data_IF_938538583500
#
_entry.id   IF_938538583500
#
_cell.length_a   1.000
_cell.length_b   1.000
_cell.length_c   1.000
_cell.angle_alpha   90.00
_cell.angle_beta   90.00
_cell.angle_gamma   90.00
#
_symmetry.space_group_name_H-M   'P 1'
#
loop_
_entity.id
_entity.type
_entity.pdbx_description
1 polymer ?
#
# COMPACT_ATOMS: atom_id res chain seq x y z
N UNK A 1 32.16 6.36 -17.67
CA UNK A 1 32.50 5.44 -16.44
C UNK A 1 30.79 5.32 -15.89
N UNK A 2 29.61 4.74 -16.49
CA UNK A 2 28.34 4.73 -15.95
C UNK A 2 28.36 3.99 -15.19
N UNK A 3 28.16 4.49 -13.66
CA UNK A 3 28.09 3.96 -12.56
C UNK A 3 26.91 3.12 -12.62
N UNK A 4 26.54 1.98 -13.03
CA UNK A 4 25.47 1.12 -13.53
C UNK A 4 24.98 1.27 -11.85
N UNK A 5 24.11 1.70 -11.51
CA UNK A 5 23.12 1.82 -9.91
C UNK A 5 22.64 0.20 -9.68
N UNK A 6 22.85 -0.39 -9.35
CA UNK A 6 21.88 -1.54 -9.16
C UNK A 6 20.40 -1.48 -8.88
N UNK A 7 19.50 -1.99 -9.54
CA UNK A 7 18.16 -1.63 -8.87
C UNK A 7 17.81 -1.81 -7.26
N UNK A 8 17.06 -1.19 -6.68
CA UNK A 8 17.01 -0.43 -5.57
C UNK A 8 15.99 -1.78 -4.96
N UNK A 9 16.62 -2.79 -3.85
CA UNK A 9 15.63 -3.71 -3.30
C UNK A 9 14.35 -3.14 -3.13
N UNK A 10 13.88 -3.86 -2.82
CA UNK A 10 12.46 -4.26 -2.56
C UNK A 10 12.66 -3.56 -0.91
N UNK A 11 11.64 -2.80 0.03
CA UNK A 11 11.58 -2.90 1.27
C UNK A 11 11.48 -3.53 1.74
N UNK A 12 12.47 -4.42 2.82
CA UNK A 12 11.78 -5.48 3.86
C UNK A 12 11.34 -4.97 5.23
N UNK A 13 10.70 -5.45 5.88
CA UNK A 13 9.70 -6.84 5.57
C UNK A 13 8.86 -6.17 4.36
N UNK A 14 8.25 -7.33 3.41
CA UNK A 14 7.09 -6.67 2.29
C UNK A 14 5.47 -6.43 3.49
N UNK A 15 5.18 -5.17 2.36
CA UNK A 15 3.81 -4.86 2.79
C UNK A 15 3.05 -5.00 1.71
N UNK A 16 1.70 -5.63 1.92
CA UNK A 16 0.36 -6.11 1.07
C UNK A 16 -0.73 -5.07 1.73
N UNK A 17 -1.33 -4.70 1.00
CA UNK A 17 -2.42 -4.04 1.51
C UNK A 17 -4.15 -4.85 1.10
N UNK A 18 -4.11 -5.38 2.14
CA UNK A 18 -5.97 -5.57 1.87
C UNK A 18 -6.77 -4.80 2.25
N UNK A 19 -7.93 -4.16 1.15
CA UNK A 19 -8.81 -3.35 1.37
C UNK A 19 -10.23 -4.39 0.93
N UNK A 20 -10.72 -4.21 1.92
CA UNK A 20 -12.40 -5.07 2.57
C UNK A 20 -13.38 -3.87 2.29
N UNK A 21 -14.65 -4.36 1.89
CA UNK A 21 -15.46 -3.33 1.49
C UNK A 21 -15.77 -2.64 0.89
N UNK A 22 -15.48 -2.82 -0.62
CA UNK A 22 -15.45 -1.82 -1.40
C UNK A 22 -16.78 -2.04 -2.49
N UNK A 23 -17.23 -0.93 -2.67
CA UNK A 23 -18.18 -0.76 -3.58
C UNK A 23 -18.40 -0.21 -4.78
N UNK A 24 -18.69 -1.35 -5.91
CA UNK A 24 -18.25 -1.00 -7.34
C UNK A 24 -18.74 0.40 -8.07
N UNK A 25 -19.98 0.21 -7.58
CA UNK A 25 -20.51 2.33 -7.85
C UNK A 25 -20.24 2.84 -7.20
N UNK A 26 -19.78 3.22 -5.81
CA UNK A 26 -19.94 4.03 -4.72
C UNK A 26 -18.30 4.55 -4.57
N UNK A 27 -17.08 3.43 -4.33
CA UNK A 27 -16.18 3.32 -3.70
C UNK A 27 -14.75 3.85 -4.66
N UNK A 28 -15.44 3.28 -6.38
CA UNK A 28 -14.00 3.07 -7.57
C UNK A 28 -12.71 4.20 -7.02
N UNK A 29 -13.17 5.77 -7.01
CA UNK A 29 -12.40 6.52 -6.84
C UNK A 29 -11.43 6.29 -5.36
N UNK A 30 -12.45 6.51 -4.40
CA UNK A 30 -11.72 6.23 -2.73
C UNK A 30 -10.32 4.90 -3.29
N UNK A 31 -10.93 3.78 -3.34
CA UNK A 31 -10.36 2.16 -3.65
C UNK A 31 -8.76 2.66 -4.24
N UNK A 32 -9.02 3.71 -5.97
CA UNK A 32 -8.39 3.69 -6.47
C UNK A 32 -6.98 4.35 -5.98
N UNK A 33 -7.68 5.47 -5.28
CA UNK A 33 -6.64 6.05 -4.56
C UNK A 33 -5.82 5.87 -3.62
N UNK A 34 -6.48 4.61 -2.55
CA UNK A 34 -5.88 3.76 -1.71
C UNK A 34 -4.99 2.98 -2.07
N UNK A 35 -5.05 2.05 -3.11
CA UNK A 35 -3.97 1.15 -4.09
C UNK A 35 -2.98 2.44 -4.80
N UNK A 36 -3.44 3.21 -5.40
CA UNK A 36 -2.27 4.45 -5.84
C UNK A 36 -1.24 5.04 -4.67
N UNK A 37 -1.75 5.40 -3.47
CA UNK A 37 -1.08 5.74 -2.40
C UNK A 37 -0.04 4.51 -1.80
N UNK A 38 -0.52 3.26 -1.51
CA UNK A 38 0.46 2.13 -1.51
C UNK A 38 1.04 1.80 -1.97
N UNK A 39 1.02 2.03 -3.51
CA UNK A 39 2.23 2.02 -4.36
C UNK A 39 2.97 2.91 -4.27
N UNK A 40 2.15 4.12 -4.16
CA UNK A 40 3.68 5.13 -4.17
C UNK A 40 4.05 5.20 -3.03
N UNK A 41 3.65 4.93 -2.08
CA UNK A 41 4.71 4.35 -1.02
C UNK A 41 5.18 3.63 -0.21
N UNK A 42 5.49 2.71 -1.35
CA UNK A 42 6.41 1.40 -1.21
C UNK A 42 6.06 -0.12 -0.86
N UNK A 43 4.43 0.14 -0.90
CA UNK A 43 4.37 -1.15 -0.48
C UNK A 43 4.16 -1.77 -2.05
N UNK A 44 4.12 -3.48 -1.87
CA UNK A 44 4.63 -4.24 -2.73
C UNK A 44 3.56 -4.80 -3.37
N UNK A 45 2.39 -5.06 -2.82
CA UNK A 45 1.16 -5.11 -3.36
C UNK A 45 -0.41 -4.79 -2.90
N UNK A 46 -1.71 -4.92 -3.70
CA UNK A 46 -2.87 -4.39 -3.07
C UNK A 46 -3.91 -5.58 -3.16
N UNK A 47 -4.78 -5.93 -2.46
CA UNK A 47 -5.40 -7.01 -2.81
C UNK A 47 -6.90 -6.40 -2.53
N UNK A 48 -7.51 -6.53 -3.75
CA UNK A 48 -9.22 -5.87 -3.12
C UNK A 48 -10.21 -7.34 -3.08
N UNK A 49 -10.26 -7.76 -1.95
CA UNK A 49 -11.07 -8.95 -1.49
C UNK A 49 -12.32 -8.66 -1.71
N UNK A 50 -12.74 -9.66 -1.91
CA UNK A 50 -14.82 -10.10 -1.74
C UNK A 50 -15.20 -9.36 -3.30
N UNK A 51 -14.61 -8.80 -4.17
CA UNK A 51 -14.98 -7.65 -5.25
C UNK A 51 -14.36 -8.09 -6.04
N UNK A 52 -14.48 -8.04 -7.44
CA UNK A 52 -13.54 -7.98 -8.82
C UNK A 52 -14.21 -6.23 -9.38
N UNK A 53 -13.03 -4.86 -9.53
CA UNK A 53 -13.47 -4.37 -10.29
C UNK A 53 -12.69 -3.93 -11.14
N UNK A 54 -12.80 -4.57 -12.29
CA UNK A 54 -11.76 -3.94 -13.96
C UNK A 54 -11.39 -2.74 -13.90
N UNK A 55 -12.07 -1.69 -13.53
CA UNK A 55 -11.34 -0.24 -13.48
C UNK A 55 -9.97 0.46 -12.46
N UNK A 56 -10.41 -0.31 -11.69
CA UNK A 56 -9.49 -0.07 -10.56
C UNK A 56 -7.70 -0.77 -11.17
N UNK A 57 -8.10 -2.07 -11.47
CA UNK A 57 -7.30 -3.08 -11.62
C UNK A 57 -6.63 -1.99 -13.36
N UNK A 58 -7.10 -1.64 -14.44
CA UNK A 58 -6.45 -1.07 -15.27
C UNK A 58 -5.95 0.15 -15.05
N UNK A 59 -6.21 1.07 -14.38
CA UNK A 59 -5.76 2.20 -13.57
C UNK A 59 -4.57 1.96 -13.04
N UNK A 60 -4.09 0.45 -11.68
CA UNK A 60 -3.26 0.68 -11.04
C UNK A 60 -2.34 0.15 -12.39
N UNK A 61 -2.57 -0.91 -13.04
CA UNK A 61 -1.81 -1.36 -14.50
C UNK A 61 -1.08 -0.46 -15.20
N UNK A 62 -2.16 0.57 -15.49
CA UNK A 62 -1.35 1.62 -16.10
C UNK A 62 -0.84 2.45 -15.73
N UNK A 63 -1.03 2.82 -14.26
CA UNK A 63 0.09 3.74 -13.61
C UNK A 63 1.16 2.79 -13.61
N UNK A 64 1.32 1.55 -13.01
CA UNK A 64 2.51 0.89 -13.09
C UNK A 64 3.35 0.76 -14.25
N UNK A 65 2.52 0.51 -15.06
CA UNK A 65 3.43 0.72 -16.28
C UNK A 65 4.07 1.69 -17.06
N UNK A 66 3.85 3.03 -16.29
CA UNK A 66 4.28 4.69 -16.98
C UNK A 66 5.20 5.15 -16.04
N UNK A 67 5.00 4.60 -14.25
CA UNK A 67 6.02 4.99 -13.27
C UNK A 67 6.43 3.59 -12.85
N UNK A 68 6.59 2.54 -12.97
CA UNK A 68 7.40 1.77 -13.10
C UNK A 68 7.12 0.65 -11.16
N UNK A 69 8.25 -0.07 -11.06
CA UNK A 69 7.87 -0.91 -10.15
C UNK A 69 7.00 -1.46 -9.98
N UNK A 70 7.14 -2.97 -9.12
CA UNK A 70 6.87 -4.31 -9.58
C UNK A 70 5.40 -4.21 -8.55
N UNK A 71 4.66 -3.71 -8.47
CA UNK A 71 3.54 -3.41 -7.70
C UNK A 71 2.06 -4.58 -8.25
N UNK A 72 2.05 -5.39 -7.11
CA UNK A 72 1.37 -6.92 -7.73
C UNK A 72 0.02 -6.39 -7.28
N UNK A 73 -1.10 -6.74 -7.94
CA UNK A 73 -2.98 -6.02 -8.31
C UNK A 73 -3.61 -7.91 -8.18
N UNK A 74 -4.07 -7.92 -6.98
CA UNK A 74 -5.08 -9.07 -7.07
C UNK A 74 -6.50 -8.61 -6.63
N UNK A 75 -7.66 -8.99 -7.10
CA UNK A 75 -8.96 -8.74 -6.70
C UNK A 75 -9.86 -10.10 -6.51
N UNK A 76 -11.17 -10.28 -5.87
CA UNK A 76 -11.93 -11.38 -5.98
C UNK A 76 -11.48 -12.00 -4.90
N UNK A 77 -10.18 -12.68 -4.36
CA UNK A 77 -10.02 -13.54 -3.34
C UNK A 77 -10.16 -13.06 -2.05
N UNK A 78 -11.34 -14.21 -1.67
CA UNK A 78 -11.66 -13.43 0.09
C UNK A 78 -11.12 -12.73 0.91
N UNK A 79 -11.58 -12.02 1.88
CA UNK A 79 -10.71 -11.20 2.87
C UNK A 79 -9.74 -12.85 3.87
N UNK A 80 -11.37 -14.05 4.26
CA UNK A 80 -10.92 -15.08 4.78
C UNK A 80 -9.79 -15.77 4.55
N UNK A 81 -9.51 -15.90 2.98
CA UNK A 81 -8.64 -16.79 2.18
C UNK A 81 -7.32 -16.15 2.46
N UNK A 82 -7.56 -14.63 2.14
CA UNK A 82 -6.49 -14.27 2.04
C UNK A 82 -5.12 -13.36 3.17
N UNK A 83 -5.98 -13.50 4.29
CA UNK A 83 -6.15 -13.82 5.92
C UNK A 83 -5.46 -15.22 6.20
N UNK A 84 -5.90 -16.23 5.94
CA UNK A 84 -5.29 -17.76 6.45
C UNK A 84 -4.46 -17.87 5.54
N UNK A 85 -4.35 -17.62 4.22
CA UNK A 85 -2.71 -17.85 3.56
C UNK A 85 -1.50 -17.19 4.02
N UNK A 86 -1.63 -15.71 3.82
CA UNK A 86 -0.79 -14.79 4.69
C UNK A 86 -0.29 -15.41 5.86
N UNK A 87 -1.12 -15.55 6.87
CA UNK A 87 -0.38 -16.12 8.00
C UNK A 87 -0.17 -17.63 7.78
N UNK A 88 -0.07 -18.61 7.66
CA UNK A 88 -0.02 -19.93 6.82
C UNK A 88 1.82 -19.23 6.40
N UNK A 89 1.66 -18.74 5.54
CA UNK A 89 2.84 -18.17 5.20
C UNK A 89 3.94 -17.67 5.83
N UNK A 90 3.41 -17.45 7.42
CA UNK A 90 4.43 -16.54 8.70
C UNK A 90 3.96 -15.39 8.89
N UNK A 91 3.66 -14.77 7.62
CA UNK A 91 2.98 -13.10 7.91
C UNK A 91 1.93 -12.52 9.19
N UNK A 92 2.46 -11.53 9.20
CA UNK A 92 1.48 -10.90 10.25
C UNK A 92 0.21 -10.10 9.45
N UNK A 93 -0.90 -9.72 10.20
CA UNK A 93 -1.84 -8.93 9.69
C UNK A 93 -1.85 -7.68 10.86
N UNK A 94 -1.81 -6.56 10.42
CA UNK A 94 -2.23 -5.04 10.76
C UNK A 94 -3.72 -4.47 10.53
N UNK A 95 -4.89 -4.66 10.95
CA UNK A 95 -5.51 -3.93 10.68
C UNK A 95 -5.90 -2.33 11.56
N UNK A 96 -6.25 -1.39 10.09
CA UNK A 96 -6.11 -0.23 10.77
C UNK A 96 -7.11 0.43 11.02
N UNK A 97 -7.31 0.81 11.89
CA UNK A 97 -8.98 1.10 12.30
C UNK A 97 -8.89 2.27 13.87
N UNK A 98 -9.59 3.42 13.83
CA UNK A 98 -9.41 3.69 14.64
C UNK A 98 -9.80 3.31 16.25
N UNK A 99 -10.08 2.73 16.83
CA UNK A 99 -9.99 2.20 18.14
C UNK A 99 -9.02 0.85 18.48
N UNK A 100 -7.77 1.25 17.93
CA UNK A 100 -6.29 0.60 17.75
C UNK A 100 -5.58 0.98 18.90
N UNK A 101 -4.53 1.00 18.80
CA UNK A 101 -3.49 1.24 19.76
C UNK A 101 -2.84 2.56 18.88
N UNK A 102 -2.80 3.47 19.40
CA UNK A 102 -2.50 4.57 18.54
C UNK A 102 -0.82 4.75 18.39
N UNK A 103 -0.33 4.68 17.12
CA UNK A 103 0.72 4.95 16.67
C UNK A 103 1.77 5.34 17.07
N UNK A 104 2.01 7.21 17.66
CA UNK A 104 2.47 7.87 18.04
C UNK A 104 2.49 8.13 19.58
N UNK A 105 1.32 7.32 20.37
CA UNK A 105 1.43 6.98 21.90
C UNK A 105 1.73 5.86 22.23
N UNK A 106 2.10 4.87 21.60
CA UNK A 106 2.30 3.02 22.33
C UNK A 106 3.77 2.82 21.17
N UNK A 107 3.83 1.69 21.76
CA UNK A 107 5.20 0.70 21.13
C UNK A 107 4.69 0.23 20.26
N UNK A 108 3.59 -0.15 19.57
CA UNK A 108 2.53 -0.55 18.64
C UNK A 108 3.48 -0.91 17.20
N UNK A 109 4.15 -0.12 16.71
CA UNK A 109 4.87 0.34 15.91
C UNK A 109 6.67 -0.56 16.09
N UNK A 110 6.75 -0.47 17.07
CA UNK A 110 8.35 -1.05 17.18
C UNK A 110 8.00 -2.55 17.49
N UNK A 111 7.03 -2.79 17.96
CA UNK A 111 6.45 -4.49 18.06
C UNK A 111 5.77 -5.12 17.15
N UNK A 112 5.53 -4.03 15.72
CA UNK A 112 5.43 -4.95 14.36
C UNK A 112 6.73 -4.83 13.80
N UNK A 113 7.25 -4.32 14.03
CA UNK A 113 8.73 -4.37 13.07
C UNK A 113 9.70 -5.11 13.89
N UNK A 114 9.59 -5.25 15.62
CA UNK A 114 10.22 -6.51 15.74
C UNK A 114 10.30 -8.16 15.64
N UNK A 115 9.04 -7.73 15.21
CA UNK A 115 8.35 -9.40 14.25
C UNK A 115 9.53 -9.83 13.12
N UNK A 116 10.22 -8.73 12.29
CA UNK A 116 10.77 -8.87 11.23
C UNK A 116 10.01 -10.06 10.11
N UNK A 117 8.60 -9.63 10.04
CA UNK A 117 7.46 -10.29 9.34
C UNK A 117 7.01 -9.68 8.22
N UNK A 118 6.24 -10.49 6.94
CA UNK A 118 5.64 -9.35 6.19
C UNK A 118 4.42 -9.25 6.87
N UNK A 119 3.88 -7.70 6.17
CA UNK A 119 2.81 -7.34 6.77
C UNK A 119 1.60 -7.30 5.94
N UNK A 120 0.54 -8.12 6.32
CA UNK A 120 -0.71 -7.98 5.50
C UNK A 120 -1.48 -6.59 6.22
N UNK A 121 -1.90 -5.18 5.43
CA UNK A 121 -2.42 -4.28 5.83
C UNK A 121 -3.72 -4.12 5.81
N UNK A 122 -4.49 -3.84 6.71
CA UNK A 122 -5.62 -4.52 6.65
C UNK A 122 -6.81 -3.12 6.70
N UNK A 123 -7.43 -2.51 5.68
CA UNK A 123 -7.80 -1.47 5.39
C UNK A 123 -9.33 -1.75 4.94
N UNK A 124 -10.37 -1.24 5.87
CA UNK A 124 -11.80 -1.48 5.69
C UNK A 124 -12.47 0.08 4.47
N UNK A 125 -13.06 -0.16 4.20
CA UNK A 125 -14.20 1.01 3.64
C UNK A 125 -15.06 1.47 3.90
N UNK A 126 -15.88 0.82 5.09
CA UNK A 126 -16.73 0.78 6.12
C UNK A 126 -17.06 0.58 6.85
N UNK A 127 -18.15 0.23 7.83
CA UNK A 127 -17.65 -0.77 9.25
C UNK A 127 -17.59 -1.98 8.61
N UNK A 128 -16.38 -2.21 9.27
CA UNK A 128 -15.67 -3.87 8.86
C UNK A 128 -16.39 -5.09 10.48
N UNK A 129 -16.05 -6.15 9.46
CA UNK A 129 -17.01 -7.00 10.66
C UNK A 129 -16.22 -7.12 11.88
N UNK A 130 -16.55 -7.84 12.70
CA UNK A 130 -16.12 -7.57 14.54
C UNK A 130 -14.70 -8.41 14.23
N UNK A 131 -14.91 -9.52 13.59
CA UNK A 131 -13.96 -10.71 13.35
C UNK A 131 -12.24 -9.63 13.18
N UNK A 132 -12.33 -8.74 12.49
CA UNK A 132 -11.31 -8.14 12.25
C UNK A 132 -10.62 -7.37 13.59
N UNK A 133 -11.04 -7.58 14.72
CA UNK A 133 -10.37 -6.62 15.66
C UNK A 133 -9.65 -7.77 16.83
N UNK A 134 -9.75 -9.16 16.41
CA UNK A 134 -9.61 -10.16 17.46
C UNK A 134 -8.30 -10.65 16.96
N UNK A 135 -7.78 -11.55 17.59
CA UNK A 135 -6.53 -12.19 17.39
C UNK A 135 -6.38 -12.87 15.87
N UNK A 136 -7.76 -13.93 15.71
CA UNK A 136 -8.08 -15.05 14.84
C UNK A 136 -7.87 -14.01 13.49
N UNK A 137 -7.83 -13.09 13.66
CA UNK A 137 -7.69 -11.91 12.14
C UNK A 137 -6.71 -11.09 12.06
N UNK A 138 -6.57 -10.45 13.20
CA UNK A 138 -5.47 -9.41 13.63
C UNK A 138 -4.44 -9.30 14.26
N UNK A 139 -3.23 -9.66 13.97
CA UNK A 139 -2.00 -10.02 14.91
C UNK A 139 -2.00 -8.14 16.37
N UNK A 140 -2.48 -7.17 15.37
CA UNK A 140 -2.22 -5.86 16.11
C UNK A 140 -3.88 -5.00 15.11
N UNK A 141 -3.96 -4.54 16.35
CA UNK A 141 -5.05 -3.54 15.52
C UNK A 141 -4.33 -1.90 16.27
N UNK A 142 -4.27 -0.88 14.87
CA UNK A 142 -3.44 0.20 15.34
C UNK A 142 -4.32 2.01 14.20
N UNK A 143 -4.24 2.42 15.48
CA UNK A 143 -4.54 3.69 15.18
C UNK A 143 -4.02 4.93 15.00
N UNK A 144 -3.96 5.20 13.69
CA UNK A 144 -3.11 6.90 13.20
C UNK A 144 -4.19 8.33 13.59
N UNK A 145 -4.06 8.26 14.82
CA UNK A 145 -5.08 9.25 15.65
C UNK A 145 -6.52 8.27 15.57
N UNK A 146 -6.82 8.67 16.65
CA UNK A 146 -8.40 8.31 17.17
C UNK A 146 -9.74 9.42 16.97
N UNK A 147 -9.60 9.69 15.49
CA UNK A 147 -10.66 10.74 15.19
C UNK A 147 -10.82 10.23 14.22
N UNK A 148 -12.19 10.05 13.55
CA UNK A 148 -12.64 9.90 11.92
C UNK A 148 -11.91 10.70 11.32
N UNK A 149 -11.28 10.10 10.00
CA UNK A 149 -10.54 10.25 8.65
C UNK A 149 -10.43 9.30 7.60
N UNK A 150 -9.79 9.92 6.43
CA UNK A 150 -9.72 9.30 5.15
C UNK A 150 -8.98 7.94 5.85
N UNK A 151 -9.30 6.74 5.00
CA UNK A 151 -8.15 5.61 4.70
C UNK A 151 -7.10 5.90 4.11
N UNK A 152 -6.99 6.76 2.82
CA UNK A 152 -6.00 6.98 2.36
C UNK A 152 -4.34 7.76 3.31
N UNK A 153 -5.61 8.48 4.38
CA UNK A 153 -4.38 9.57 5.86
C UNK A 153 -4.13 8.28 6.35
N UNK A 154 -5.05 7.54 7.13
CA UNK A 154 -4.76 6.46 7.66
C UNK A 154 -3.35 5.10 7.22
N UNK A 155 -3.53 4.96 5.82
CA UNK A 155 -2.54 4.37 5.57
C UNK A 155 -1.32 5.06 4.50
N UNK A 156 -1.03 6.41 4.35
CA UNK A 156 0.06 6.93 4.57
C UNK A 156 0.88 7.32 5.62
N UNK A 157 0.14 7.51 6.45
CA UNK A 157 1.24 8.38 8.07
C UNK A 157 1.67 6.91 8.40
N UNK A 158 0.60 5.84 7.95
CA UNK A 158 1.14 4.02 8.58
C UNK A 158 2.35 3.90 7.91
N UNK A 159 2.37 3.97 6.64
CA UNK A 159 3.40 3.65 5.63
C UNK A 159 5.06 4.44 5.72
N UNK A 160 4.53 5.77 6.10
CA UNK A 160 5.73 6.76 6.14
C UNK A 160 6.39 6.41 7.59
N UNK A 161 5.88 5.93 8.57
CA UNK A 161 6.16 5.43 10.02
C UNK A 161 6.83 4.54 10.20
N UNK A 162 6.36 3.60 8.74
CA UNK A 162 6.73 1.98 9.54
C UNK A 162 8.14 2.13 8.57
N UNK A 163 8.51 3.19 7.49
CA UNK A 163 9.79 2.49 6.89
C UNK A 163 10.14 4.37 6.55
N UNK A 164 9.98 5.23 7.81
CA UNK A 164 11.10 6.22 8.83
C UNK A 164 11.02 6.69 7.53
N UNK A 165 10.20 7.47 6.43
CA UNK A 165 10.63 8.58 4.78
C UNK A 165 11.19 7.44 4.14
N UNK A 166 11.79 6.93 4.22
CA UNK A 166 13.00 6.12 3.17
C UNK A 166 11.90 5.38 1.82
N UNK A 167 10.40 5.75 2.06
CA UNK A 167 9.76 5.41 0.91
C UNK A 167 9.64 6.51 0.01
N UNK A 168 9.79 7.71 0.48
CA UNK A 168 9.91 8.83 -0.27
C UNK A 168 10.60 8.95 -1.21
N UNK A 169 12.22 8.97 -1.04
CA UNK A 169 12.69 9.37 -1.86
C UNK A 169 13.68 8.19 -2.47
N UNK A 170 12.41 7.08 -2.78
CA UNK A 170 12.53 6.00 -3.55
C UNK A 170 12.67 5.80 -5.45
N UNK A 171 13.07 5.57 -6.25
CA UNK A 171 13.41 5.28 -7.10
C UNK A 171 12.42 4.12 -7.74
N UNK A 172 12.12 4.29 -8.49
CA UNK A 172 10.91 2.88 -8.79
C UNK A 172 11.67 2.50 -10.24
N UNK A 173 11.69 0.71 -10.46
CA UNK A 173 12.64 0.23 -11.51
C UNK A 173 11.52 0.12 -13.24
N UNK A 174 12.02 0.17 -13.75
CA UNK A 174 11.57 0.41 -15.03
C UNK A 174 10.37 1.56 -15.34
N UNK A 175 11.03 2.60 -14.36
CA UNK A 175 9.65 3.61 -14.83
C UNK A 175 9.72 4.03 -16.24
N UNK A 176 9.25 4.71 -17.00
CA UNK A 176 9.20 5.32 -18.40
C UNK A 176 9.39 6.85 -18.27
N UNK A 177 8.63 7.02 -16.96
CA UNK A 177 8.43 8.53 -16.45
C UNK A 177 9.15 8.76 -15.21
N UNK A 178 9.63 9.50 -15.15
CA UNK A 178 10.42 10.27 -14.25
C UNK A 178 10.46 12.22 -13.55
N UNK A 179 9.95 12.06 -12.67
CA UNK A 179 9.57 13.60 -12.48
C UNK A 179 11.00 14.43 -11.68
N UNK A 180 11.50 14.99 -12.27
CA UNK A 180 12.90 16.27 -11.81
C UNK A 180 12.47 17.22 -10.87
N UNK A 181 12.22 17.00 -10.00
CA UNK A 181 12.18 17.83 -8.74
C UNK A 181 12.97 19.29 -9.04
N UNK A 182 11.98 20.23 -8.86
CA UNK A 182 12.37 21.75 -9.10
C UNK A 182 11.55 22.65 -8.47
N UNK A 183 12.53 23.65 -7.31
CA UNK A 183 11.62 24.79 -6.71
C UNK A 183 10.42 25.00 -7.42
N UNK A 184 10.59 25.71 -9.15
CA UNK A 184 9.38 26.30 -9.43
C UNK A 184 8.99 25.84 -11.17
N UNK A 185 8.27 25.33 -11.45
CA UNK A 185 8.11 24.13 -12.69
C UNK A 185 7.63 23.30 -12.54
N UNK A 186 7.78 23.10 -13.52
CA UNK A 186 7.53 21.31 -13.95
C UNK A 186 8.80 20.87 -14.85
N UNK A 187 9.22 19.43 -14.76
CA UNK A 187 10.27 18.60 -15.49
C UNK A 187 9.76 17.32 -15.24
N UNK A 188 10.49 16.30 -16.06
CA UNK A 188 9.79 15.01 -16.72
C UNK A 188 11.33 14.74 -17.38
N UNK A 189 11.72 13.39 -16.93
CA UNK A 189 12.53 12.77 -17.87
C UNK A 189 11.51 11.92 -18.63
N UNK A 190 11.53 11.23 -19.88
CA UNK A 190 11.15 10.20 -20.35
C UNK A 190 11.91 9.04 -21.11
N UNK A 191 11.77 8.14 -20.49
CA UNK A 191 12.82 6.74 -22.11
C UNK A 191 12.44 7.56 -23.24
N UNK A 192 13.52 7.45 -24.11
CA UNK A 192 13.58 7.44 -24.95
C UNK A 192 12.40 7.23 -26.39
N UNK A 193 12.13 5.63 -26.03
CA UNK A 193 10.87 4.95 -26.17
C UNK A 193 9.53 5.37 -26.16
N UNK A 194 9.29 6.45 -25.49
CA UNK A 194 7.92 6.74 -24.79
C UNK A 194 7.61 8.49 -25.09
N UNK A 195 8.77 8.94 -26.05
CA UNK A 195 8.74 10.41 -26.70
C UNK A 195 7.94 10.55 -27.42
N UNK A 196 7.37 9.03 -28.61
CA UNK A 196 6.88 9.29 -29.57
C UNK A 196 5.11 9.52 -29.40
N UNK A 197 4.75 9.61 -28.64
CA UNK A 197 3.48 9.31 -28.03
C UNK A 197 2.53 9.90 -27.06
N UNK A 198 3.34 11.49 -26.97
CA UNK A 198 2.79 12.73 -25.68
C UNK A 198 2.49 13.72 -26.74
#
# INVERSE_FOLDING_TARGET
MENSKSAPKPLDPKIVVLRWGHRPQRDVRLTTHVALTARALCAQGFILSDVEDNSIAETVRRISSRWGGNFQFEMGTSWKTAVHNWKADGGIVVHLTAYGENIQSSDVLQRIKSQNKNVLLLVGSQKVPGDFYYSEVSNFNVSVGNQPHSECSALAIFLDRYFEGKELERDFDGAKIKIVPKERGKAIKTDDTFSQHL
#
